data_IF_970459305329
#
_entry.id   IF_970459305329
#
_cell.length_a   1.000
_cell.length_b   1.000
_cell.length_c   1.000
_cell.angle_alpha   90.00
_cell.angle_beta   90.00
_cell.angle_gamma   90.00
#
_symmetry.space_group_name_H-M   'P 1'
#
loop_
_entity.id
_entity.type
_entity.pdbx_description
1 polymer ?
#
# COMPACT_ATOMS: atom_id res chain seq x y z
N UNK A 1 -26.92 -4.12 0.39
CA UNK A 1 -26.81 -3.71 -1.04
C UNK A 1 -26.91 -2.44 -1.16
N UNK A 2 -26.52 -1.61 -0.29
CA UNK A 2 -27.44 0.06 0.04
C UNK A 2 -26.10 0.93 -0.53
N UNK A 3 -24.87 0.31 -0.50
CA UNK A 3 -23.42 0.91 -0.43
C UNK A 3 -23.44 1.80 -1.69
N UNK A 4 -23.38 2.72 -2.07
CA UNK A 4 -23.34 3.38 -3.71
C UNK A 4 -21.36 3.98 -3.63
N UNK A 5 -20.94 3.38 -4.88
CA UNK A 5 -19.82 4.29 -5.46
C UNK A 5 -19.75 5.97 -5.39
N UNK A 6 -18.87 6.50 -5.19
CA UNK A 6 -18.41 7.80 -4.93
C UNK A 6 -16.81 8.38 -5.72
N UNK A 7 -17.00 9.46 -6.29
CA UNK A 7 -15.83 9.91 -6.85
C UNK A 7 -14.81 10.57 -5.16
N UNK A 8 -14.04 9.91 -5.13
CA UNK A 8 -12.58 10.31 -4.03
C UNK A 8 -11.73 11.16 -5.22
N UNK A 9 -11.69 12.67 -4.68
CA UNK A 9 -10.68 13.29 -5.18
C UNK A 9 -9.18 12.73 -3.85
N UNK A 10 -8.66 12.46 -4.33
CA UNK A 10 -6.78 11.84 -3.62
C UNK A 10 -5.98 13.45 -3.92
N UNK A 11 -5.39 14.20 -2.79
CA UNK A 11 -4.40 14.90 -3.37
C UNK A 11 -3.13 14.78 -2.16
N UNK A 12 -2.08 14.89 -2.89
CA UNK A 12 -0.78 13.98 -1.57
C UNK A 12 0.01 15.78 -2.10
N UNK A 13 0.52 16.71 -1.07
CA UNK A 13 1.16 17.75 -1.46
C UNK A 13 2.72 17.25 -1.40
N UNK A 14 3.56 16.94 -2.05
CA UNK A 14 4.67 16.53 -2.26
C UNK A 14 5.20 16.40 -3.59
N UNK A 15 6.74 17.00 -3.32
CA UNK A 15 7.55 16.96 -4.67
C UNK A 15 8.11 15.16 -4.68
N UNK A 16 7.84 15.13 -6.31
CA UNK A 16 8.22 13.95 -6.40
C UNK A 16 9.65 13.46 -6.23
N UNK A 17 9.10 12.13 -5.86
CA UNK A 17 10.95 11.82 -4.89
C UNK A 17 12.30 11.69 -6.30
N UNK A 18 11.90 11.36 -7.04
CA UNK A 18 12.82 11.08 -8.49
C UNK A 18 12.24 11.84 -9.66
N UNK A 19 12.77 12.21 -10.62
CA UNK A 19 12.23 12.44 -12.06
C UNK A 19 11.80 11.77 -12.78
N UNK A 20 11.63 10.07 -12.61
CA UNK A 20 11.65 9.28 -13.29
C UNK A 20 10.70 8.02 -12.37
N UNK A 21 9.72 8.32 -11.97
CA UNK A 21 8.54 7.79 -11.21
C UNK A 21 7.12 7.71 -11.14
N UNK A 22 6.42 7.07 -10.66
CA UNK A 22 4.86 7.34 -10.92
C UNK A 22 4.39 7.54 -9.03
N UNK A 23 3.25 8.18 -8.70
CA UNK A 23 2.88 7.99 -7.42
C UNK A 23 1.67 7.03 -7.47
N UNK A 24 1.37 6.68 -6.40
CA UNK A 24 -0.39 5.81 -6.52
C UNK A 24 -0.68 5.58 -5.56
N UNK A 25 -2.19 5.66 -5.02
CA UNK A 25 -3.16 5.50 -3.41
C UNK A 25 -3.33 4.03 -3.42
N UNK A 26 -2.88 3.26 -2.25
CA UNK A 26 -3.19 1.99 -2.11
C UNK A 26 -3.52 1.50 -1.10
N UNK A 27 -3.96 0.39 -0.91
CA UNK A 27 -4.72 -0.39 0.25
C UNK A 27 -5.25 -1.46 0.39
N UNK A 28 -6.12 -1.91 1.33
CA UNK A 28 -7.05 -2.90 1.13
C UNK A 28 -7.81 -3.11 -0.22
N UNK A 29 -8.61 -2.02 -0.07
CA UNK A 29 -9.25 -2.03 -1.46
C UNK A 29 -9.25 -2.51 -2.99
N UNK A 30 -8.03 -2.04 -2.83
CA UNK A 30 -7.30 -2.72 -4.48
C UNK A 30 -6.15 -3.58 -4.35
N UNK A 31 -6.08 -4.28 -2.97
CA UNK A 31 -5.44 -4.98 -2.82
C UNK A 31 -3.41 -4.73 -2.87
N UNK A 32 -3.53 -3.16 -2.22
CA UNK A 32 -2.12 -3.30 -3.15
C UNK A 32 -1.32 -2.86 -4.06
N UNK A 33 -2.28 -3.14 -5.10
CA UNK A 33 -1.85 -3.52 -6.21
C UNK A 33 -1.45 -2.01 -7.18
N UNK A 34 -0.66 -2.08 -8.03
CA UNK A 34 -0.34 -0.63 -8.97
C UNK A 34 -1.25 -1.05 -10.15
N UNK A 35 -2.08 -0.51 -10.62
CA UNK A 35 -2.93 0.17 -11.55
C UNK A 35 -3.23 1.34 -12.16
N UNK A 36 -3.86 1.95 -13.81
CA UNK A 36 -4.02 2.47 -13.75
C UNK A 36 -5.11 3.51 -12.78
N UNK A 37 -5.88 3.27 -12.52
CA UNK A 37 -7.55 3.59 -12.04
C UNK A 37 -6.81 3.89 -10.45
N UNK A 38 -5.65 3.82 -10.33
CA UNK A 38 -4.81 4.31 -9.00
C UNK A 38 -3.84 4.92 -9.06
N UNK A 39 -3.63 5.47 -9.70
CA UNK A 39 -2.28 6.18 -10.35
C UNK A 39 -2.38 7.72 -10.41
N UNK A 40 -1.49 8.74 -9.20
CA UNK A 40 -1.51 9.91 -9.21
C UNK A 40 -1.16 10.31 -10.41
N UNK A 41 -1.93 11.59 -10.85
CA UNK A 41 -1.14 12.74 -11.88
C UNK A 41 -0.35 14.11 -10.91
N UNK A 42 1.07 14.06 -11.20
CA UNK A 42 1.66 14.88 -10.89
C UNK A 42 1.13 16.70 -11.42
N UNK A 43 1.02 17.97 -10.74
CA UNK A 43 0.75 18.85 -10.76
C UNK A 43 2.36 19.76 -10.86
N UNK A 44 3.25 20.21 -11.21
CA UNK A 44 4.26 20.48 -11.27
C UNK A 44 4.02 22.20 -10.93
N UNK A 45 2.98 22.90 -11.11
CA UNK A 45 2.92 23.86 -11.15
C UNK A 45 2.51 24.42 -9.10
N UNK A 46 1.49 23.52 -9.06
CA UNK A 46 1.23 23.25 -7.58
C UNK A 46 1.70 22.45 -6.54
N UNK A 47 2.73 21.50 -7.30
CA UNK A 47 3.76 20.57 -6.57
C UNK A 47 3.16 19.41 -5.83
N UNK A 48 1.81 18.89 -6.34
CA UNK A 48 1.03 18.22 -5.42
C UNK A 48 0.78 17.11 -6.81
N UNK A 49 0.61 16.24 -6.01
CA UNK A 49 -0.05 14.78 -6.53
C UNK A 49 -1.73 14.34 -6.78
N UNK A 50 -2.83 14.17 -7.42
CA UNK A 50 -3.62 14.05 -7.66
C UNK A 50 -4.48 12.70 -8.07
N UNK A 51 -5.40 12.24 -8.00
CA UNK A 51 -6.16 11.18 -8.57
C UNK A 51 -7.86 10.99 -7.90
N UNK A 52 -8.74 11.31 -9.11
CA UNK A 52 -10.27 10.92 -8.88
C UNK A 52 -10.22 9.20 -8.99
N UNK A 53 -10.71 8.93 -7.70
CA UNK A 53 -10.93 7.68 -7.23
C UNK A 53 -12.28 6.97 -7.42
N UNK A 54 -12.79 6.18 -7.76
CA UNK A 54 -14.22 5.59 -7.67
C UNK A 54 -13.93 4.77 -6.28
N UNK A 55 -14.40 4.78 -5.02
CA UNK A 55 -14.53 3.96 -4.15
C UNK A 55 -15.92 3.38 -3.76
N UNK A 56 -16.25 2.49 -3.19
CA UNK A 56 -17.68 2.28 -2.37
C UNK A 56 -17.95 3.15 -1.04
N UNK A 57 -19.16 3.55 -0.54
CA UNK A 57 -18.93 4.18 0.89
C UNK A 57 -18.64 3.20 1.58
N UNK A 58 -17.83 3.71 2.52
CA UNK A 58 -17.30 2.55 3.42
C UNK A 58 -15.65 3.76 4.19
N UNK A 59 -15.31 2.49 5.69
CA UNK A 59 -13.85 3.58 5.96
C UNK A 59 -13.07 2.79 5.27
N UNK A 60 -11.71 3.15 4.79
CA UNK A 60 -10.82 2.64 4.25
C UNK A 60 -9.68 3.72 4.83
N UNK A 61 -8.56 2.61 5.08
CA UNK A 61 -6.90 2.90 5.60
C UNK A 61 -6.44 2.74 3.62
N UNK A 62 -5.60 3.84 3.55
CA UNK A 62 -4.65 3.48 2.34
C UNK A 62 -3.25 4.38 2.47
N UNK A 63 -2.12 4.49 1.94
CA UNK A 63 -1.08 4.99 2.01
C UNK A 63 -1.03 5.64 0.74
N UNK A 64 0.76 6.70 -0.06
CA UNK A 64 0.88 6.64 -0.82
C UNK A 64 2.38 5.78 -1.77
N UNK A 65 1.94 5.26 -2.43
CA UNK A 65 3.26 4.25 -3.00
C UNK A 65 3.79 5.01 -3.87
N UNK A 66 5.31 5.17 -4.21
CA UNK A 66 6.09 5.69 -5.29
C UNK A 66 6.51 4.61 -6.16
N UNK A 67 6.73 4.39 -7.09
CA UNK A 67 7.26 3.18 -8.31
C UNK A 67 8.33 4.17 -9.05
N UNK A 68 9.63 4.03 -8.17
CA UNK A 68 10.77 4.13 -9.18
C UNK A 68 10.99 3.01 -10.56
N UNK A 69 10.99 3.82 -11.37
CA UNK A 69 11.12 3.18 -12.68
C UNK A 69 12.62 3.03 -13.30
N UNK A 70 13.45 3.92 -12.89
CA UNK A 70 14.78 3.44 -12.47
C UNK A 70 15.26 1.78 -12.00
N UNK A 71 14.98 1.98 -10.74
CA UNK A 71 15.06 0.97 -10.14
C UNK A 71 13.82 -0.45 -9.64
N UNK A 72 13.04 -0.25 -10.05
CA UNK A 72 11.60 -1.23 -10.63
C UNK A 72 11.26 -1.35 -8.97
N UNK A 73 11.52 -0.33 -8.08
CA UNK A 73 10.99 -0.71 -6.80
C UNK A 73 9.94 -0.20 -6.59
N UNK A 74 9.46 -0.09 -5.38
CA UNK A 74 7.83 0.06 -4.69
C UNK A 74 8.27 0.43 -2.99
N UNK A 75 8.09 1.75 -2.99
CA UNK A 75 8.25 1.70 -1.62
C UNK A 75 7.60 3.51 -1.39
N UNK A 76 6.49 3.01 0.11
CA UNK A 76 6.02 4.31 0.74
C UNK A 76 6.15 5.11 1.24
N UNK A 77 7.61 4.87 2.03
CA UNK A 77 8.71 5.80 2.97
C UNK A 77 8.97 6.67 2.25
N UNK A 78 8.92 7.52 0.96
CA UNK A 78 9.34 8.96 0.23
C UNK A 78 8.18 9.68 0.81
N UNK A 79 6.77 9.37 0.57
CA UNK A 79 5.35 10.06 1.33
C UNK A 79 5.26 9.63 2.80
N UNK A 80 5.10 8.24 3.19
CA UNK A 80 5.10 8.21 4.58
C UNK A 80 5.90 7.96 5.65
N UNK A 81 6.89 7.69 4.89
CA UNK A 81 8.21 8.10 6.40
C UNK A 81 8.58 6.73 6.41
N UNK A 82 9.44 6.46 7.87
CA UNK A 82 9.43 5.26 8.26
C UNK A 82 9.63 4.95 9.77
N UNK A 83 8.73 5.24 10.32
CA UNK A 83 8.79 5.21 12.12
C UNK A 83 8.73 4.20 12.69
N UNK A 84 9.56 4.08 13.71
CA UNK A 84 9.90 2.76 14.87
C UNK A 84 8.28 2.36 15.82
N UNK A 85 7.72 3.32 15.89
CA UNK A 85 6.54 3.43 16.47
C UNK A 85 5.48 2.90 16.28
N UNK A 86 5.31 2.78 14.88
CA UNK A 86 4.04 2.65 14.00
C UNK A 86 3.78 1.29 14.27
N UNK A 87 1.98 1.37 14.62
CA UNK A 87 1.80 0.18 15.39
C UNK A 87 1.37 -0.96 13.75
N UNK A 88 2.20 -1.98 13.50
CA UNK A 88 2.45 -2.99 12.45
C UNK A 88 1.78 -4.57 12.95
N UNK A 89 1.34 -5.27 12.12
CA UNK A 89 0.87 -6.62 12.32
C UNK A 89 1.83 -7.77 11.28
N UNK A 90 2.43 -7.93 11.69
CA UNK A 90 3.53 -8.94 10.82
C UNK A 90 2.84 -10.75 10.94
N UNK A 91 2.49 -10.96 10.01
CA UNK A 91 1.49 -12.36 9.72
C UNK A 91 3.03 -13.18 9.40
N UNK A 92 3.70 -14.52 9.76
CA UNK A 92 4.60 -15.21 9.65
C UNK A 92 3.70 -16.22 9.55
N UNK A 93 4.18 -17.02 8.14
CA UNK A 93 4.05 -18.89 7.76
C UNK A 93 5.44 -19.60 7.47
N UNK A 94 5.04 -20.80 8.19
CA UNK A 94 5.85 -21.35 8.42
C UNK A 94 5.47 -22.92 7.36
N UNK A 95 6.70 -22.46 6.25
CA UNK A 95 5.86 -23.76 4.85
C UNK A 95 6.95 -25.13 5.26
N UNK A 96 6.43 -26.05 5.41
CA UNK A 96 7.48 -27.30 5.03
C UNK A 96 7.31 -28.28 3.66
N UNK A 97 8.44 -28.64 3.19
CA UNK A 97 8.20 -29.06 1.59
C UNK A 97 9.14 -30.93 1.82
N UNK A 98 8.65 -31.59 2.56
CA UNK A 98 9.05 -32.89 2.87
C UNK A 98 9.67 -33.25 1.11
N UNK A 99 10.45 -34.55 1.62
CA UNK A 99 11.22 -35.41 0.09
C UNK A 99 9.95 -35.79 -0.74
N UNK A 100 9.93 -35.72 -1.87
CA UNK A 100 8.88 -36.58 -2.66
C UNK A 100 7.26 -35.89 -2.48
N UNK A 101 7.41 -34.79 -1.72
CA UNK A 101 6.19 -33.93 -1.75
C UNK A 101 5.81 -33.12 -3.19
N UNK A 102 4.36 -32.65 -3.45
CA UNK A 102 3.74 -32.40 -4.57
C UNK A 102 3.45 -30.87 -4.32
N UNK A 103 3.59 -30.68 -3.13
CA UNK A 103 3.29 -29.20 -2.87
C UNK A 103 3.64 -28.90 -1.50
N UNK A 104 3.97 -27.22 -1.33
CA UNK A 104 4.36 -26.86 0.23
C UNK A 104 3.46 -26.59 1.05
N UNK A 105 3.53 -27.76 2.38
CA UNK A 105 2.51 -27.28 3.51
C UNK A 105 3.19 -26.62 4.48
N UNK A 106 1.76 -25.39 4.52
CA UNK A 106 1.92 -24.69 5.63
C UNK A 106 1.99 -25.53 6.87
N UNK A 107 2.96 -25.60 7.71
CA UNK A 107 3.35 -26.42 8.95
C UNK A 107 2.65 -25.63 10.22
N UNK A 108 3.07 -24.00 10.12
CA UNK A 108 2.55 -22.73 11.15
C UNK A 108 1.94 -21.22 10.72
N UNK A 109 1.73 -21.01 11.53
CA UNK A 109 1.18 -19.83 11.31
C UNK A 109 1.49 -19.06 12.64
N UNK A 110 1.63 -17.41 12.84
CA UNK A 110 1.69 -16.82 13.51
C UNK A 110 1.71 -14.99 13.23
N UNK A 111 0.95 -14.54 14.08
CA UNK A 111 0.74 -13.17 13.86
C UNK A 111 0.88 -12.28 15.08
N UNK A 112 1.81 -11.16 14.82
CA UNK A 112 2.44 -10.54 15.74
C UNK A 112 2.46 -9.23 15.52
N UNK A 113 1.89 -8.43 16.32
CA UNK A 113 1.87 -6.75 16.52
C UNK A 113 3.04 -6.49 17.32
N UNK A 114 3.73 -4.89 17.18
CA UNK A 114 4.67 -4.08 17.67
C UNK A 114 4.23 -3.45 19.10
N UNK A 115 2.70 -3.62 19.18
CA UNK A 115 1.84 -2.73 19.80
C UNK A 115 2.27 -3.63 20.91
N UNK A 116 2.79 -2.70 22.22
CA UNK A 116 2.93 -3.84 23.77
C UNK A 116 1.89 -3.74 24.01
N UNK A 117 1.04 -4.70 24.34
CA UNK A 117 -0.23 -5.01 25.11
C UNK A 117 -0.17 -4.63 26.79
N UNK A 118 -0.03 -3.24 27.19
CA UNK A 118 -0.69 -3.06 28.44
C UNK A 118 -1.57 -4.09 28.83
N UNK A 119 -0.88 -4.71 29.87
CA UNK A 119 -1.99 -5.85 31.14
C UNK A 119 -2.22 -5.10 32.02
#
# INVERSE_FOLDING_TARGET
>A
TESEYMSVLFTLNAAAPTLNGDAYVVGRFNNYTLSKENKLIYDAGRKQFYANILLKQGLYDYEYAWLNKETKTIETQPFEGSFFQTENSYQIFVYYRRPGARWDTLVGYNNLSNRVNDR
#
